data_IF_197597308705
#
_entry.id   IF_197597308705
#
_cell.length_a   1.000
_cell.length_b   1.000
_cell.length_c   1.000
_cell.angle_alpha   90.00
_cell.angle_beta   90.00
_cell.angle_gamma   90.00
#
_symmetry.space_group_name_H-M   'P 1'
#
loop_
_entity.id
_entity.type
_entity.pdbx_description
1 polymer ?
#
# COMPACT_ATOMS: atom_id res chain seq x y z
N UNK A 1 5.82 14.78 4.77
CA UNK A 1 5.52 13.29 4.35
C UNK A 1 4.58 12.60 5.20
N UNK A 2 3.71 12.01 5.43
CA UNK A 2 2.68 11.18 6.17
C UNK A 2 2.42 10.06 6.32
N UNK A 3 3.14 9.42 6.86
CA UNK A 3 2.52 7.48 7.10
C UNK A 3 1.70 7.93 8.35
N UNK A 4 0.49 7.03 7.74
CA UNK A 4 -0.12 6.36 8.40
C UNK A 4 -1.09 5.39 8.95
N UNK A 5 -1.23 4.66 10.14
CA UNK A 5 -1.25 3.02 10.50
C UNK A 5 -3.27 3.17 10.63
N UNK A 6 -3.43 2.43 9.87
CA UNK A 6 -5.03 2.31 9.63
C UNK A 6 -5.33 1.31 10.38
N UNK A 7 -4.58 0.09 11.00
CA UNK A 7 -4.62 -0.79 11.58
C UNK A 7 -3.33 -0.98 12.12
N UNK A 8 -3.20 -2.28 13.03
CA UNK A 8 -1.63 -2.51 13.68
C UNK A 8 -1.14 -3.30 12.43
N UNK A 9 -1.41 -4.06 11.25
CA UNK A 9 -1.21 -5.04 10.38
C UNK A 9 -0.21 -4.32 8.94
N UNK A 10 -0.71 -2.51 8.58
CA UNK A 10 -0.75 -1.83 7.37
C UNK A 10 0.11 -0.80 7.83
N UNK A 11 0.82 -0.39 7.15
CA UNK A 11 1.49 0.95 7.08
C UNK A 11 1.15 1.60 5.72
N UNK A 12 0.66 2.70 5.79
CA UNK A 12 -0.23 3.82 4.31
C UNK A 12 1.63 4.48 4.14
N UNK A 13 2.27 4.77 2.92
CA UNK A 13 2.81 6.07 3.06
C UNK A 13 2.21 6.90 1.89
N UNK A 14 2.18 8.17 2.21
CA UNK A 14 2.17 9.08 0.75
C UNK A 14 3.69 9.08 0.31
N UNK A 15 4.44 8.87 -1.10
CA UNK A 15 4.98 9.41 -0.93
C UNK A 15 5.19 10.58 -2.49
N UNK A 16 6.48 11.14 -2.26
CA UNK A 16 6.27 12.25 -3.46
C UNK A 16 8.03 12.07 -4.65
N UNK A 17 7.56 11.33 -5.96
CA UNK A 17 8.93 10.96 -6.55
C UNK A 17 9.13 12.13 -7.61
N UNK A 18 9.89 11.72 -7.08
CA UNK A 18 10.84 13.38 -8.55
C UNK A 18 11.64 12.48 -9.56
N UNK A 19 11.91 13.00 -10.17
CA UNK A 19 12.78 12.90 -11.66
C UNK A 19 12.85 13.53 -12.57
N UNK A 20 14.17 13.66 -12.88
CA UNK A 20 14.11 15.51 -14.25
C UNK A 20 13.16 16.51 -13.46
N UNK A 21 12.56 17.38 -14.26
CA UNK A 21 11.39 18.11 -14.29
C UNK A 21 9.84 17.42 -14.06
N UNK A 22 10.08 16.12 -13.68
CA UNK A 22 8.31 15.62 -13.46
C UNK A 22 8.35 15.00 -12.19
N UNK A 23 7.42 15.31 -11.35
CA UNK A 23 7.57 14.95 -9.86
C UNK A 23 5.66 14.21 -9.68
N UNK A 24 5.41 12.94 -8.79
CA UNK A 24 4.27 12.62 -9.28
C UNK A 24 4.36 11.71 -7.52
N UNK A 25 2.99 11.83 -7.04
CA UNK A 25 2.90 11.12 -6.04
C UNK A 25 2.15 9.52 -5.78
N UNK A 26 2.88 8.78 -4.83
CA UNK A 26 3.04 7.39 -5.08
C UNK A 26 2.39 7.32 -3.39
N UNK A 27 1.24 6.32 -3.63
CA UNK A 27 0.40 5.58 -2.43
C UNK A 27 1.24 4.62 -1.80
N UNK A 28 2.09 4.11 -1.07
CA UNK A 28 2.52 2.51 -0.83
C UNK A 28 1.59 2.55 0.51
N UNK A 29 1.15 0.80 0.26
CA UNK A 29 0.55 0.55 0.85
C UNK A 29 1.23 -1.07 1.50
N UNK A 30 1.93 -0.86 3.19
CA UNK A 30 2.85 -2.40 3.24
C UNK A 30 1.91 -3.24 4.44
N UNK A 31 1.84 -4.01 3.90
CA UNK A 31 1.52 -5.18 5.01
C UNK A 31 2.50 -5.86 6.03
N UNK A 32 2.70 -5.44 7.06
CA UNK A 32 3.79 -5.64 7.52
C UNK A 32 3.61 -6.96 8.76
N UNK A 33 2.21 -7.70 8.86
CA UNK A 33 1.97 -8.92 9.64
C UNK A 33 2.23 -9.97 9.22
N UNK A 34 2.46 -10.32 7.99
CA UNK A 34 3.45 -11.90 6.74
C UNK A 34 4.33 -12.23 7.58
N UNK A 35 3.96 -13.49 8.77
CA UNK A 35 5.53 -14.40 8.40
C UNK A 35 6.10 -14.85 7.57
N UNK A 36 7.33 -15.13 7.58
CA UNK A 36 8.37 -15.89 6.33
C UNK A 36 7.74 -16.73 5.84
N UNK A 37 7.30 -17.75 7.01
CA UNK A 37 6.93 -19.25 6.79
C UNK A 37 5.67 -19.71 7.31
N UNK A 38 4.83 -18.36 7.44
CA UNK A 38 3.61 -18.58 7.56
C UNK A 38 2.23 -18.17 7.25
N UNK A 39 1.29 -18.12 7.26
CA UNK A 39 0.41 -17.02 7.03
C UNK A 39 -0.08 -16.05 8.20
N UNK A 40 -0.78 -15.11 8.01
CA UNK A 40 -1.47 -14.32 9.09
C UNK A 40 -2.58 -15.27 9.98
N UNK A 41 -2.64 -14.98 11.30
CA UNK A 41 -3.78 -15.96 11.78
C UNK A 41 -5.36 -15.42 11.57
N UNK A 42 -5.58 -14.21 10.70
CA UNK A 42 -6.39 -13.18 10.72
C UNK A 42 -6.34 -12.43 9.03
N UNK A 43 -7.33 -13.05 7.89
CA UNK A 43 -7.41 -11.87 6.90
C UNK A 43 -7.55 -10.66 6.67
N UNK A 44 -8.19 -10.16 7.35
CA UNK A 44 -9.02 -8.82 7.30
C UNK A 44 -7.79 -7.78 7.37
N UNK A 45 -7.00 -7.79 7.99
CA UNK A 45 -5.89 -7.08 7.63
C UNK A 45 -5.46 -6.89 6.44
N UNK A 46 -5.03 -8.05 5.33
CA UNK A 46 -5.19 -8.11 4.22
C UNK A 46 -6.13 -7.37 3.14
N UNK A 47 -7.18 -7.73 3.27
CA UNK A 47 -8.43 -8.11 2.51
C UNK A 47 -8.88 -5.97 2.39
N UNK A 48 -8.66 -5.92 4.11
CA UNK A 48 -8.72 -4.23 3.87
C UNK A 48 -7.56 -3.31 3.28
N UNK A 49 -5.93 -3.86 3.46
CA UNK A 49 -5.45 -3.33 2.52
C UNK A 49 -5.66 -3.33 0.93
N UNK A 50 -6.30 -4.34 0.41
CA UNK A 50 -6.29 -4.71 -1.18
C UNK A 50 -7.46 -3.70 -1.57
N UNK A 51 -8.46 -3.70 -0.39
CA UNK A 51 -9.49 -2.84 -0.84
C UNK A 51 -9.22 -1.73 -0.68
N UNK A 52 -8.54 -1.07 -0.13
CA UNK A 52 -7.65 0.22 0.15
C UNK A 52 -7.14 0.92 -1.54
N UNK A 53 -6.25 -0.11 -1.95
CA UNK A 53 -5.45 0.02 -2.75
C UNK A 53 -6.34 0.09 -4.27
N UNK A 54 -7.16 -1.00 -4.30
CA UNK A 54 -7.99 -0.78 -5.60
C UNK A 54 -8.90 0.13 -5.64
N UNK A 55 -9.47 0.69 -4.21
CA UNK A 55 -10.23 2.29 -4.39
C UNK A 55 -8.90 3.47 -4.49
N UNK A 56 -8.20 3.56 -3.90
CA UNK A 56 -7.04 4.51 -4.69
C UNK A 56 -6.81 4.63 -6.32
N UNK A 57 -6.63 3.42 -7.13
CA UNK A 57 -6.11 3.53 -8.23
C UNK A 57 -7.63 4.21 -9.17
N UNK A 58 -8.89 3.79 -8.37
CA UNK A 58 -10.20 4.75 -9.29
C UNK A 58 -10.17 4.30 -11.12
N UNK A 59 -10.07 5.56 -11.41
CA UNK A 59 -10.12 4.90 -13.00
C UNK A 59 -8.90 5.27 -13.94
N UNK A 60 -7.98 5.50 -13.28
CA UNK A 60 -6.27 5.02 -13.39
C UNK A 60 -6.06 4.66 -14.22
N UNK A 61 -5.63 4.39 -15.58
CA UNK A 61 -5.44 3.59 -16.45
C UNK A 61 -3.57 2.48 -15.91
N UNK A 62 -3.04 2.69 -14.86
CA UNK A 62 -1.46 2.88 -14.01
C UNK A 62 -1.80 1.52 -13.59
N UNK A 63 -1.10 0.43 -14.22
CA UNK A 63 -1.19 -0.24 -13.06
C UNK A 63 -0.76 -0.59 -11.27
N UNK A 64 -0.94 -1.43 -10.60
CA UNK A 64 -1.02 -1.74 -9.40
C UNK A 64 0.22 -2.16 -9.76
N UNK A 65 1.31 -1.86 -8.21
CA UNK A 65 2.68 -2.69 -8.79
C UNK A 65 2.97 -3.32 -7.35
N UNK A 66 2.98 -4.64 -7.15
CA UNK A 66 2.93 -5.51 -6.10
C UNK A 66 4.34 -6.11 -5.92
N UNK A 67 5.05 -6.19 -4.88
CA UNK A 67 6.11 -6.48 -4.30
C UNK A 67 5.98 -7.47 -2.83
N UNK A 68 7.10 -8.25 -2.32
CA UNK A 68 7.49 -8.98 -1.20
C UNK A 68 8.65 -8.22 -0.66
#
# INVERSE_FOLDING_TARGET
>A
QGETKPNKDVVVRNLTVSYQQETQSVIQYQYTSWPDHDVPSDTAGILDLLDRARSSCGADPSPLLIHC
#
